data_IF_967589635497
#
_entry.id   IF_967589635497
#
_cell.length_a   1.000
_cell.length_b   1.000
_cell.length_c   1.000
_cell.angle_alpha   90.00
_cell.angle_beta   90.00
_cell.angle_gamma   90.00
#
_symmetry.space_group_name_H-M   'P 1'
#
loop_
_entity.id
_entity.type
_entity.pdbx_description
1 polymer ?
#
# COMPACT_ATOMS: atom_id res chain seq x y z
N UNK A 1 -6.51 -13.46 11.47
CA UNK A 1 -5.57 -13.00 11.41
C UNK A 1 -5.21 -12.08 12.04
N UNK A 2 -6.22 -10.74 11.92
CA UNK A 2 -5.63 -9.29 12.29
C UNK A 2 -4.90 -9.57 14.15
N UNK A 3 -6.23 -9.61 14.56
CA UNK A 3 -5.26 -9.91 16.09
C UNK A 3 -3.95 -10.77 16.53
N UNK A 4 -3.69 -11.93 15.03
CA UNK A 4 -2.87 -12.94 15.51
C UNK A 4 -1.36 -12.56 15.99
N UNK A 5 -0.50 -11.58 14.94
CA UNK A 5 0.79 -11.27 15.07
C UNK A 5 0.87 -10.31 16.46
N UNK A 6 -0.34 -9.63 17.17
CA UNK A 6 -0.24 -9.18 18.22
C UNK A 6 -0.43 -10.27 19.61
N UNK A 7 -1.94 -11.12 19.22
CA UNK A 7 -1.70 -11.92 20.13
C UNK A 7 -0.45 -13.09 20.48
N UNK A 8 -0.04 -13.37 18.95
CA UNK A 8 1.76 -14.33 19.23
C UNK A 8 2.61 -13.07 19.76
N UNK A 9 2.52 -12.45 19.62
CA UNK A 9 3.61 -11.34 20.55
C UNK A 9 3.92 -11.25 21.83
N UNK A 10 2.19 -10.89 22.43
CA UNK A 10 1.61 -11.41 23.90
C UNK A 10 1.72 -12.71 24.38
N UNK A 11 1.74 -13.82 23.91
CA UNK A 11 1.47 -14.91 24.24
C UNK A 11 2.88 -15.97 24.03
N UNK A 12 3.14 -15.81 22.91
CA UNK A 12 4.53 -16.76 22.16
C UNK A 12 5.78 -16.33 22.82
N UNK A 13 6.07 -14.61 22.34
CA UNK A 13 7.38 -14.67 22.83
C UNK A 13 8.11 -14.34 24.29
N UNK A 14 8.95 -14.96 24.40
CA UNK A 14 9.44 -15.18 25.51
C UNK A 14 9.91 -13.89 26.43
N UNK A 15 9.86 -13.74 27.58
CA UNK A 15 9.73 -12.69 28.30
C UNK A 15 11.25 -11.91 28.32
N UNK A 16 12.42 -12.76 27.71
CA UNK A 16 13.85 -12.20 27.56
C UNK A 16 13.60 -11.01 26.47
N UNK A 17 12.52 -11.27 25.35
CA UNK A 17 12.94 -10.14 24.11
C UNK A 17 11.51 -9.25 24.98
N UNK A 18 11.15 -8.80 26.33
CA UNK A 18 10.05 -7.87 26.50
C UNK A 18 10.87 -6.53 27.36
N UNK A 19 11.98 -6.39 26.18
CA UNK A 19 13.07 -4.75 26.92
C UNK A 19 12.25 -4.05 26.33
N UNK A 20 10.94 -3.28 25.91
CA UNK A 20 10.57 -2.15 25.57
C UNK A 20 9.34 -1.98 26.64
N UNK A 21 9.50 -0.80 27.27
CA UNK A 21 8.53 -0.57 28.06
C UNK A 21 7.26 0.08 27.50
N UNK A 22 6.14 -1.01 27.89
CA UNK A 22 4.82 -0.68 27.19
C UNK A 22 4.03 0.03 28.34
N UNK A 23 3.58 1.33 27.33
CA UNK A 23 2.73 2.27 28.13
C UNK A 23 1.36 2.88 27.60
N UNK A 24 0.02 2.40 27.60
CA UNK A 24 -0.48 2.18 26.53
C UNK A 24 -1.31 4.04 26.96
N UNK A 25 -1.13 4.70 26.04
CA UNK A 25 -1.76 5.46 25.69
C UNK A 25 -1.13 6.06 23.78
N UNK A 26 -2.58 6.76 23.16
CA UNK A 26 -2.87 7.49 21.73
C UNK A 26 -2.65 6.42 20.46
N UNK A 27 -3.76 7.05 19.99
CA UNK A 27 -3.81 5.97 18.60
C UNK A 27 -2.42 5.79 17.39
N UNK A 28 -1.48 6.79 17.75
CA UNK A 28 -0.11 7.06 16.77
C UNK A 28 0.81 5.84 17.03
N UNK A 29 0.81 5.91 19.08
CA UNK A 29 1.45 4.82 19.50
C UNK A 29 1.49 3.52 19.24
N UNK A 30 -0.22 3.24 19.05
CA UNK A 30 -0.84 1.90 18.80
C UNK A 30 -0.51 1.46 17.44
N UNK A 31 -0.49 2.22 16.53
CA UNK A 31 0.28 1.82 15.47
C UNK A 31 1.31 1.19 15.45
N UNK A 32 2.37 2.30 15.84
CA UNK A 32 4.02 2.00 15.88
C UNK A 32 3.79 0.33 16.41
N UNK A 33 3.21 0.30 17.71
CA UNK A 33 3.18 -1.58 18.25
C UNK A 33 3.18 -2.35 17.65
N UNK A 34 2.05 -2.27 16.50
CA UNK A 34 1.75 -2.69 15.66
C UNK A 34 1.87 -3.39 14.68
N UNK A 35 3.44 -2.64 14.13
CA UNK A 35 3.96 -2.80 13.54
C UNK A 35 5.13 -3.28 13.47
N UNK A 36 5.95 -3.09 14.47
CA UNK A 36 6.84 -3.68 15.85
C UNK A 36 6.08 -5.40 16.10
N UNK A 37 4.96 -5.83 16.26
CA UNK A 37 4.70 -6.98 16.47
C UNK A 37 4.70 -7.54 15.41
N UNK A 38 4.32 -7.31 14.08
CA UNK A 38 4.16 -7.81 12.70
C UNK A 38 4.94 -8.22 12.28
N UNK A 39 6.38 -7.03 12.24
CA UNK A 39 7.55 -7.48 12.06
C UNK A 39 8.45 -8.85 13.08
N UNK A 40 7.82 -8.78 14.33
CA UNK A 40 8.26 -10.08 15.06
C UNK A 40 8.02 -11.01 14.48
N UNK A 41 6.38 -11.00 13.98
CA UNK A 41 5.61 -12.32 13.89
C UNK A 41 6.03 -12.68 12.33
N UNK A 42 6.60 -11.74 11.58
CA UNK A 42 6.94 -12.37 10.01
C UNK A 42 7.85 -13.08 10.33
N UNK A 43 9.39 -12.97 11.22
CA UNK A 43 9.90 -14.15 11.28
C UNK A 43 9.78 -15.30 11.14
N UNK A 44 8.70 -15.57 12.49
CA UNK A 44 8.67 -16.99 12.67
C UNK A 44 7.36 -17.46 11.51
N UNK A 45 6.14 -16.56 11.05
CA UNK A 45 5.11 -16.97 10.14
C UNK A 45 6.20 -17.54 9.05
N UNK A 46 7.39 -16.27 8.40
CA UNK A 46 7.74 -16.89 7.32
C UNK A 46 8.64 -18.39 7.70
N UNK A 47 9.15 -18.58 8.51
CA UNK A 47 10.07 -20.12 8.48
C UNK A 47 8.87 -21.24 8.39
N UNK A 48 7.40 -20.58 9.35
CA UNK A 48 6.27 -21.78 8.57
C UNK A 48 6.13 -22.01 7.25
N UNK A 49 6.08 -21.33 6.46
CA UNK A 49 5.87 -21.04 4.99
C UNK A 49 7.00 -21.87 4.59
N UNK A 50 8.12 -20.87 4.83
CA UNK A 50 9.51 -21.71 4.38
C UNK A 50 9.40 -23.53 4.44
N UNK A 51 9.52 -23.96 5.41
CA UNK A 51 9.39 -25.51 5.35
C UNK A 51 7.83 -25.48 4.96
N UNK A 52 6.66 -25.36 4.80
CA UNK A 52 5.75 -25.59 3.91
C UNK A 52 6.25 -25.82 2.59
N UNK A 53 6.92 -25.21 2.29
CA UNK A 53 7.76 -25.07 0.64
C UNK A 53 8.36 -26.08 0.70
N UNK A 54 9.39 -26.63 1.87
CA UNK A 54 10.41 -27.46 1.66
C UNK A 54 10.37 -28.65 1.36
N UNK A 55 8.90 -29.00 2.28
CA UNK A 55 7.97 -30.18 2.13
C UNK A 55 7.27 -30.80 1.32
N UNK A 56 7.32 -29.70 -0.40
CA UNK A 56 6.51 -29.69 -1.48
C UNK A 56 5.07 -29.33 -0.84
N UNK A 57 4.82 -28.65 0.26
CA UNK A 57 3.18 -28.61 0.38
C UNK A 57 2.55 -27.61 -0.44
N UNK A 58 3.85 -26.40 -1.00
CA UNK A 58 3.04 -25.04 -1.18
C UNK A 58 3.80 -25.29 -2.79
N UNK A 59 3.18 -24.21 -3.63
CA UNK A 59 4.18 -24.31 -5.14
C UNK A 59 5.14 -22.40 -4.45
N UNK A 60 6.17 -22.26 -5.17
CA UNK A 60 6.79 -20.71 -5.04
C UNK A 60 5.82 -19.79 -5.18
N UNK A 61 4.72 -20.09 -6.06
CA UNK A 61 3.59 -18.65 -6.23
C UNK A 61 2.94 -18.53 -4.62
N UNK A 62 2.37 -19.81 -4.72
CA UNK A 62 1.75 -19.64 -2.87
C UNK A 62 2.68 -19.14 -2.43
N UNK A 63 4.33 -19.82 -1.63
CA UNK A 63 4.81 -18.78 -0.61
C UNK A 63 5.28 -17.57 -0.91
N UNK A 64 5.07 -17.52 -2.46
CA UNK A 64 5.34 -15.53 -2.15
C UNK A 64 3.86 -14.89 -1.86
N UNK A 65 2.41 -15.30 -2.22
CA UNK A 65 1.40 -15.11 -1.85
C UNK A 65 1.40 -14.93 -0.61
N UNK A 66 1.73 -15.68 0.37
CA UNK A 66 1.43 -16.06 2.10
C UNK A 66 2.84 -15.42 2.99
N UNK A 67 3.95 -15.44 2.15
CA UNK A 67 5.39 -14.56 3.04
C UNK A 67 4.62 -13.71 3.39
N UNK A 68 5.16 -13.04 4.62
CA UNK A 68 4.45 -11.97 4.87
C UNK A 68 5.92 -10.95 5.16
N UNK A 69 5.52 -9.62 4.60
CA UNK A 69 6.74 -8.47 4.40
C UNK A 69 7.70 -8.24 5.46
N UNK A 70 8.63 -7.68 5.69
CA UNK A 70 9.54 -7.74 6.96
C UNK A 70 9.15 -6.89 7.93
N UNK A 71 8.47 -5.88 7.76
CA UNK A 71 7.70 -5.03 8.31
C UNK A 71 8.80 -4.26 8.92
N UNK A 72 10.53 -3.87 8.84
CA UNK A 72 11.06 -3.22 8.57
C UNK A 72 11.41 -2.02 8.29
N UNK A 73 10.86 -1.54 7.06
CA UNK A 73 10.77 -0.68 6.25
C UNK A 73 10.03 0.75 6.74
N UNK A 74 10.39 1.37 5.56
CA UNK A 74 10.06 3.14 6.46
C UNK A 74 8.69 3.42 6.09
N UNK A 75 7.61 2.60 5.53
CA UNK A 75 5.68 2.53 5.96
C UNK A 75 5.55 2.44 7.12
N UNK A 76 4.54 3.06 7.87
CA UNK A 76 4.68 3.47 9.31
C UNK A 76 3.14 2.33 9.16
N UNK A 77 2.51 2.03 8.28
CA UNK A 77 1.56 0.86 8.19
C UNK A 77 1.95 -0.64 7.95
N UNK A 78 1.05 -1.38 8.87
CA UNK A 78 1.57 -2.92 8.68
C UNK A 78 1.42 -3.36 7.23
N UNK A 79 2.17 -3.79 6.38
CA UNK A 79 2.61 -4.61 5.18
C UNK A 79 2.03 -6.04 5.89
N UNK A 80 1.01 -6.55 5.12
CA UNK A 80 0.43 -7.89 5.05
C UNK A 80 0.45 -8.97 3.90
N UNK A 81 0.49 -9.79 4.11
CA UNK A 81 0.71 -11.14 2.76
C UNK A 81 0.03 -10.29 1.68
N UNK A 82 0.45 -11.34 0.43
CA UNK A 82 -0.31 -10.71 -0.61
C UNK A 82 -2.06 -11.23 -0.58
N UNK A 83 -1.76 -12.31 0.38
CA UNK A 83 -3.37 -13.31 0.01
C UNK A 83 -4.06 -12.48 0.69
N UNK A 84 -4.15 -12.04 1.24
CA UNK A 84 -5.34 -11.63 2.32
C UNK A 84 -5.35 -9.70 1.32
N UNK A 85 -4.41 -9.27 1.39
CA UNK A 85 -4.60 -8.10 0.03
C UNK A 85 -5.16 -8.52 -1.68
N UNK A 86 -5.34 -9.86 -1.71
CA UNK A 86 -5.75 -9.98 -2.88
C UNK A 86 -6.88 -9.71 -3.63
N UNK A 87 -6.85 -8.73 -4.70
CA UNK A 87 -8.29 -8.46 -5.34
C UNK A 87 -8.74 -7.26 -4.41
N UNK A 88 -8.09 -6.53 -3.36
CA UNK A 88 -8.96 -5.60 -2.33
C UNK A 88 -8.55 -4.15 -3.22
N UNK A 89 -7.92 -3.85 -3.95
CA UNK A 89 -7.41 -3.13 -4.86
C UNK A 89 -8.86 -2.85 -5.74
N UNK A 90 -9.12 -4.09 -6.52
CA UNK A 90 -9.71 -3.68 -7.34
C UNK A 90 -11.16 -3.43 -6.92
N UNK A 91 -11.99 -4.11 -6.01
CA UNK A 91 -13.03 -4.30 -4.99
C UNK A 91 -13.38 -2.49 -4.56
N UNK A 92 -11.96 -1.96 -4.03
CA UNK A 92 -12.26 -0.25 -3.90
C UNK A 92 -11.83 0.14 -4.97
N UNK A 93 -11.51 0.35 -5.90
CA UNK A 93 -11.68 0.68 -7.17
C UNK A 93 -13.27 0.62 -7.93
N UNK A 94 -13.73 -0.50 -7.29
CA UNK A 94 -15.10 -0.49 -8.24
C UNK A 94 -16.40 0.40 -6.70
N UNK A 95 -15.84 0.19 -5.72
CA UNK A 95 -16.88 1.28 -4.75
C UNK A 95 -16.33 2.55 -5.37
N UNK A 96 -15.41 3.26 -5.42
CA UNK A 96 -15.09 4.40 -6.19
C UNK A 96 -15.65 4.75 -6.97
N UNK A 97 -15.72 4.10 -7.78
CA UNK A 97 -16.32 4.33 -9.35
C UNK A 97 -18.19 4.15 -8.72
N UNK A 98 -18.56 3.40 -8.16
CA UNK A 98 -20.13 3.56 -8.09
C UNK A 98 -20.72 4.63 -6.65
N UNK A 99 -19.28 5.10 -6.20
CA UNK A 99 -19.76 6.64 -5.67
C UNK A 99 -20.40 7.69 -5.92
N UNK A 100 -21.14 8.02 -5.27
CA UNK A 100 -21.92 9.39 -5.21
C UNK A 100 -22.38 10.17 -4.57
N UNK A 101 -22.10 9.80 -3.06
CA UNK A 101 -22.05 10.28 -1.95
C UNK A 101 -20.58 10.87 -1.61
N UNK A 102 -20.29 11.15 0.31
CA UNK A 102 -19.32 12.24 0.79
C UNK A 102 -17.93 10.89 0.32
N UNK A 103 -16.82 11.19 1.05
CA UNK A 103 -15.33 10.58 0.54
C UNK A 103 -15.90 9.84 2.15
N UNK A 104 -16.16 10.10 3.22
CA UNK A 104 -16.69 9.62 4.45
C UNK A 104 -17.49 8.11 4.01
N UNK A 105 -18.59 8.42 3.21
CA UNK A 105 -19.32 7.39 3.00
C UNK A 105 -18.24 6.27 2.22
N UNK A 106 -17.81 6.65 1.36
CA UNK A 106 -16.79 5.69 0.60
C UNK A 106 -15.35 5.10 1.63
N UNK A 107 -15.27 6.04 2.48
CA UNK A 107 -14.33 4.86 3.53
C UNK A 107 -14.51 4.57 4.30
N UNK A 108 -15.88 4.49 4.82
CA UNK A 108 -16.93 3.68 5.62
C UNK A 108 -16.95 2.12 4.66
N UNK A 109 -17.18 2.16 3.33
CA UNK A 109 -17.40 1.08 2.73
C UNK A 109 -16.00 0.31 2.74
N UNK A 110 -15.10 1.07 2.08
CA UNK A 110 -13.92 0.31 1.97
C UNK A 110 -13.10 -0.44 3.68
N UNK A 111 -13.71 0.51 4.47
CA UNK A 111 -13.02 -0.07 6.18
C UNK A 111 -13.64 -0.88 6.77
N UNK A 112 -14.76 -1.45 6.03
CA UNK A 112 -15.85 -2.63 6.40
C UNK A 112 -14.82 -3.81 6.49
N UNK A 113 -13.84 -4.21 5.50
CA UNK A 113 -12.28 -4.58 5.32
C UNK A 113 -11.40 -4.53 5.48
N UNK A 114 -10.87 -4.80 6.65
CA UNK A 114 -9.43 -4.01 7.35
C UNK A 114 -8.84 -4.13 6.73
N UNK A 115 -8.46 -5.68 5.53
CA UNK A 115 -7.27 -5.70 4.75
C UNK A 115 -7.50 -4.67 3.54
N UNK A 116 -8.23 -4.24 3.27
CA UNK A 116 -8.85 -3.63 2.02
C UNK A 116 -8.44 -2.41 2.32
N UNK A 117 -8.84 -1.87 3.51
CA UNK A 117 -8.34 -0.44 3.83
C UNK A 117 -6.94 -0.25 4.15
N UNK A 118 -6.30 -1.41 4.70
CA UNK A 118 -5.23 -1.59 4.39
C UNK A 118 -3.93 -1.57 2.77
N UNK A 119 -4.88 -2.56 2.01
CA UNK A 119 -4.06 -2.29 0.66
C UNK A 119 -4.40 -1.29 -0.20
N UNK A 120 -5.88 -0.51 0.39
CA UNK A 120 -5.76 0.91 -0.10
C UNK A 120 -4.82 2.03 -0.17
N UNK A 121 -4.34 2.31 1.52
CA UNK A 121 -3.46 2.94 1.94
C UNK A 121 -1.54 2.35 1.74
N UNK A 122 -1.94 0.97 1.77
CA UNK A 122 -0.44 0.71 1.86
C UNK A 122 -0.19 0.74 0.10
N UNK A 123 -1.05 0.83 -0.78
CA UNK A 123 -0.94 1.04 -2.55
C UNK A 123 -0.23 2.51 -2.44
N UNK A 124 -1.30 3.88 -1.69
CA UNK A 124 -0.95 4.75 -2.06
C UNK A 124 0.35 5.46 -1.95
N UNK A 125 0.88 4.98 -0.53
CA UNK A 125 2.72 5.14 -0.07
C UNK A 125 3.34 4.78 -0.90
N UNK A 126 2.69 3.19 -1.29
CA UNK A 126 3.63 2.43 -1.97
C UNK A 126 3.76 3.56 -3.43
N UNK A 127 3.01 3.38 -4.02
CA UNK A 127 2.94 4.88 -5.17
C UNK A 127 3.91 5.81 -5.09
N UNK A 128 3.63 6.65 -3.94
CA UNK A 128 4.55 8.04 -3.83
C UNK A 128 6.10 7.84 -4.06
N UNK A 129 6.26 6.60 -2.74
CA UNK A 129 7.89 6.21 -3.01
C UNK A 129 8.45 5.67 -4.21
N UNK A 130 7.41 4.92 -4.36
CA UNK A 130 7.98 4.54 -6.28
C UNK A 130 8.34 5.82 -7.40
N UNK A 131 7.54 6.58 -7.48
CA UNK A 131 7.44 7.84 -7.84
C UNK A 131 8.95 8.47 -7.60
N UNK A 132 8.65 8.83 -6.13
CA UNK A 132 10.08 9.37 -5.52
C UNK A 132 11.36 8.95 -5.69
N UNK A 133 11.40 7.50 -6.37
CA UNK A 133 12.74 6.83 -6.38
C UNK A 133 13.14 6.95 -7.99
N UNK A 134 12.27 7.44 -9.31
CA UNK A 134 12.09 7.29 -10.15
C UNK A 134 12.26 8.75 -11.01
N UNK A 135 12.01 9.75 -10.14
CA UNK A 135 12.03 11.36 -10.67
C UNK A 135 12.73 12.03 -9.87
N UNK A 136 13.50 12.94 -10.35
CA UNK A 136 14.47 14.49 -10.06
C UNK A 136 14.23 15.45 -10.18
N UNK A 137 14.79 16.52 -9.48
CA UNK A 137 14.51 17.90 -9.92
C UNK A 137 12.62 18.30 -9.89
N UNK A 138 12.12 19.08 -11.52
CA UNK A 138 10.63 19.05 -11.63
C UNK A 138 10.11 18.28 -11.44
N UNK A 139 10.44 16.63 -11.66
CA UNK A 139 9.07 15.63 -11.35
C UNK A 139 8.89 15.43 -9.76
N UNK A 140 10.31 15.64 -9.11
CA UNK A 140 9.94 15.33 -7.74
C UNK A 140 8.99 16.60 -7.13
N UNK A 141 9.19 17.68 -7.47
CA UNK A 141 8.40 18.82 -7.17
C UNK A 141 6.88 18.64 -7.66
N UNK A 142 6.68 18.14 -8.76
CA UNK A 142 5.36 17.50 -9.16
C UNK A 142 4.53 16.67 -8.44
N UNK A 143 5.54 15.43 -8.21
CA UNK A 143 4.93 14.29 -6.94
C UNK A 143 4.53 14.62 -5.67
N UNK A 144 5.35 15.95 -5.39
CA UNK A 144 4.94 16.46 -3.61
C UNK A 144 3.79 17.44 -3.88
N UNK A 145 3.75 17.79 -5.07
CA UNK A 145 2.23 19.05 -5.17
C UNK A 145 1.26 18.27 -5.40
N UNK A 146 1.10 16.79 -6.37
CA UNK A 146 0.08 15.80 -6.26
C UNK A 146 -0.54 15.44 -5.20
N UNK A 147 0.97 14.76 -4.21
CA UNK A 147 0.81 14.04 -2.99
C UNK A 147 -0.04 15.11 -1.91
N UNK A 148 0.39 16.20 -1.86
CA UNK A 148 0.18 17.47 -0.94
C UNK A 148 -1.32 17.67 -1.52
N UNK A 149 -1.35 18.01 -2.82
CA UNK A 149 -3.56 17.94 -3.08
C UNK A 149 -4.09 16.75 -2.63
N UNK A 150 -3.89 15.90 -2.67
CA UNK A 150 -4.19 14.90 -2.85
C UNK A 150 -4.43 14.67 -1.17
N UNK A 151 -3.47 15.03 -0.10
CA UNK A 151 -3.40 14.76 1.67
C UNK A 151 -4.61 15.75 2.20
N UNK A 152 -4.50 17.51 1.20
CA UNK A 152 -4.88 18.28 2.22
C UNK A 152 -6.67 17.81 1.46
N UNK A 153 -6.75 17.63 0.37
CA UNK A 153 -8.43 16.97 0.23
C UNK A 153 -8.78 16.27 1.27
N UNK A 154 -7.97 14.92 1.17
CA UNK A 154 -9.01 13.89 2.26
C UNK A 154 -8.98 15.17 3.86
N UNK A 155 -8.17 15.77 3.76
CA UNK A 155 -8.18 16.50 5.68
C UNK A 155 -9.36 16.85 5.54
N UNK A 156 -9.77 17.98 4.12
CA UNK A 156 -10.42 19.27 4.39
C UNK A 156 -11.98 18.50 3.79
N UNK A 157 -11.79 17.34 3.93
CA UNK A 157 -13.32 16.35 3.09
C UNK A 157 -13.36 16.39 2.23
N UNK A 158 -12.91 16.98 1.33
CA UNK A 158 -12.95 17.48 -0.32
C UNK A 158 -12.82 16.37 -1.58
N UNK A 159 -12.14 15.44 -1.19
CA UNK A 159 -11.48 14.57 -2.14
C UNK A 159 -12.46 13.91 -3.10
N UNK A 160 -13.73 13.52 -3.29
CA UNK A 160 -14.13 13.46 -3.86
C UNK A 160 -14.84 14.27 -5.37
N UNK A 161 -14.33 15.58 -4.49
CA UNK A 161 -14.63 16.70 -5.54
C UNK A 161 -12.74 17.34 -6.00
N UNK A 162 -11.84 17.15 -5.37
CA UNK A 162 -10.58 16.87 -5.87
C UNK A 162 -10.29 16.18 -7.20
N UNK A 163 -10.65 14.81 -6.91
CA UNK A 163 -10.25 14.03 -7.46
C UNK A 163 -11.57 13.62 -8.21
N UNK A 164 -11.21 13.41 -9.63
CA UNK A 164 -12.33 12.32 -10.80
C UNK A 164 -12.38 10.58 -9.95
N UNK A 165 -12.50 10.28 -9.63
CA UNK A 165 -13.08 8.91 -9.18
C UNK A 165 -12.75 8.01 -10.09
N UNK A 166 -13.94 8.61 -10.84
CA UNK A 166 -13.98 7.96 -12.77
C UNK A 166 -12.96 7.22 -13.58
N UNK A 167 -11.74 8.41 -13.20
CA UNK A 167 -10.66 7.65 -14.01
C UNK A 167 -9.34 7.26 -13.05
N UNK A 168 -9.74 6.35 -11.82
CA UNK A 168 -9.07 5.61 -11.25
C UNK A 168 -8.70 4.55 -11.80
N UNK A 169 -9.21 4.02 -12.80
CA UNK A 169 -9.47 2.72 -13.38
C UNK A 169 -8.02 3.17 -14.73
N UNK A 170 -8.16 4.28 -15.05
CA UNK A 170 -7.02 4.38 -15.92
C UNK A 170 -5.70 4.99 -15.10
N UNK A 171 -5.79 5.66 -14.06
CA UNK A 171 -4.76 5.86 -13.62
C UNK A 171 -3.79 4.48 -12.83
N UNK A 172 -4.63 3.39 -12.34
CA UNK A 172 -4.23 2.30 -12.11
C UNK A 172 -3.81 1.42 -13.45
N UNK A 173 -4.34 1.43 -14.56
CA UNK A 173 -3.61 0.31 -15.89
C UNK A 173 -2.45 1.19 -16.07
N UNK A 174 -2.09 2.98 -15.92
CA UNK A 174 -0.35 3.47 -16.54
C UNK A 174 -0.26 2.71 -15.12
N UNK A 175 -0.12 2.92 -13.95
CA UNK A 175 1.00 2.34 -12.89
C UNK A 175 0.97 0.93 -13.39
N UNK A 176 0.37 -0.17 -13.88
CA UNK A 176 0.38 -1.36 -13.88
C UNK A 176 0.95 -1.05 -14.90
N UNK A 177 1.21 -0.35 -16.07
CA UNK A 177 2.35 -0.65 -16.92
C UNK A 177 3.51 0.00 -16.77
N UNK A 178 3.85 1.05 -16.20
CA UNK A 178 4.27 1.31 -15.70
C UNK A 178 5.75 0.17 -14.59
N UNK A 179 4.97 -0.37 -13.29
CA UNK A 179 5.56 -1.36 -12.66
C UNK A 179 5.84 -2.36 -13.50
N UNK A 180 4.99 -2.81 -14.44
CA UNK A 180 5.37 -4.07 -15.33
C UNK A 180 7.14 -4.22 -16.29
N UNK A 181 7.16 -3.05 -16.29
CA UNK A 181 8.82 -2.36 -16.81
C UNK A 181 9.29 -2.85 -15.88
N UNK A 182 9.36 -1.59 -14.80
CA UNK A 182 10.08 -1.95 -13.66
C UNK A 182 10.42 -3.28 -12.76
N UNK A 183 9.64 -4.34 -12.99
CA UNK A 183 10.21 -5.75 -12.31
C UNK A 183 11.45 -6.50 -13.52
N UNK A 184 11.32 -5.74 -14.53
CA UNK A 184 12.31 -6.44 -15.33
C UNK A 184 13.67 -6.12 -15.13
N UNK A 185 14.17 -7.19 -16.00
CA UNK A 185 16.23 -6.85 -15.57
C UNK A 185 16.58 -5.32 -16.48
N UNK A 186 17.00 -4.66 -15.85
CA UNK A 186 17.14 -3.14 -16.50
C UNK A 186 17.97 -3.48 -18.15
N UNK A 187 17.02 -3.27 -19.08
CA UNK A 187 17.76 -2.82 -20.25
C UNK A 187 17.70 -1.45 -20.90
N UNK A 188 18.60 -0.55 -21.53
CA UNK A 188 18.35 0.65 -22.55
C UNK A 188 16.98 0.80 -22.96
N UNK A 189 16.44 -0.48 -23.37
CA UNK A 189 14.86 -0.58 -24.13
C UNK A 189 13.97 0.13 -23.22
N UNK A 190 14.45 -0.66 -21.81
CA UNK A 190 13.17 -0.74 -20.98
C UNK A 190 13.09 0.07 -20.09
N UNK A 191 14.62 0.95 -19.96
CA UNK A 191 14.96 2.06 -19.51
C UNK A 191 13.78 3.58 -20.09
N UNK A 192 14.01 3.60 -21.61
CA UNK A 192 13.17 4.51 -22.50
C UNK A 192 11.51 4.08 -21.83
N UNK A 193 11.48 2.85 -22.34
CA UNK A 193 10.21 2.52 -21.87
C UNK A 193 9.52 2.89 -20.62
N UNK A 194 10.52 3.07 -19.67
CA UNK A 194 9.89 3.04 -18.08
C UNK A 194 10.14 4.70 -18.21
N UNK A 195 10.74 5.43 -18.72
CA UNK A 195 10.55 7.07 -18.36
C UNK A 195 9.11 7.63 -19.49
N UNK A 196 8.82 6.91 -20.59
CA UNK A 196 7.73 7.24 -21.08
C UNK A 196 6.47 6.66 -20.34
N UNK A 197 7.01 5.45 -19.61
CA UNK A 197 5.62 5.09 -19.07
C UNK A 197 5.56 5.91 -17.67
N UNK A 198 6.45 6.60 -17.43
CA UNK A 198 6.63 7.89 -15.90
C UNK A 198 5.71 8.89 -16.87
N UNK A 199 6.23 9.97 -17.73
CA UNK A 199 5.15 10.30 -18.66
C UNK A 199 3.76 10.45 -19.08
N UNK A 200 3.47 9.22 -19.29
CA UNK A 200 2.43 8.55 -19.66
C UNK A 200 1.45 8.62 -18.34
N UNK A 201 1.95 8.12 -17.26
CA UNK A 201 1.53 8.76 -15.90
C UNK A 201 1.47 9.75 -15.63
N UNK A 202 2.43 10.43 -15.26
CA UNK A 202 1.90 12.20 -15.06
C UNK A 202 1.16 12.73 -15.94
N UNK A 203 1.03 12.38 -17.55
CA UNK A 203 -0.23 12.77 -18.05
C UNK A 203 -1.26 12.65 -17.30
N UNK A 204 -1.91 11.60 -17.12
CA UNK A 204 -3.00 10.91 -16.94
C UNK A 204 -3.14 11.48 -15.51
N UNK A 205 -2.38 11.67 -14.74
CA UNK A 205 -2.59 11.94 -13.22
C UNK A 205 -3.13 13.56 -13.02
N UNK A 206 -1.71 14.53 -14.01
CA UNK A 206 -2.19 15.93 -14.18
C UNK A 206 -3.89 16.14 -14.35
N UNK A 207 -3.85 15.55 -15.84
CA UNK A 207 -4.89 15.85 -16.50
C UNK A 207 -6.19 15.25 -16.73
N UNK A 208 -6.55 14.00 -16.37
CA UNK A 208 -7.21 13.09 -16.13
C UNK A 208 -7.73 13.06 -14.55
N UNK A 209 -6.87 12.80 -13.81
CA UNK A 209 -7.11 12.41 -12.28
C UNK A 209 -7.75 13.73 -11.36
N UNK A 210 -6.85 14.71 -11.09
CA UNK A 210 -7.15 15.84 -10.66
C UNK A 210 -8.42 16.52 -11.42
N UNK A 211 -9.55 16.93 -10.71
CA UNK A 211 -10.49 17.77 -11.38
C UNK A 211 -10.54 19.21 -11.91
N UNK A 212 -10.81 19.61 -12.36
CA UNK A 212 -10.45 20.94 -13.36
C UNK A 212 -11.21 22.20 -12.48
N UNK A 213 -11.73 21.65 -11.54
CA UNK A 213 -12.72 22.72 -10.26
C UNK A 213 -11.79 23.73 -9.51
N UNK A 214 -10.66 23.74 -9.82
CA UNK A 214 -9.96 24.99 -8.70
C UNK A 214 -10.27 26.36 -9.59
#
# INVERSE_FOLDING_TARGET
FESFPEAFVKQLVSPRIKRVPFHPQSSEVSHENNKAYAATFSLFWNEIIKSLREEDYISNREMDLLSMPSNTGSLKLVQWPLFLLSSKILLAVDLALDCKDTQGYLWNQISKDEYMAYAVQECYFSIEKILHSLVDGEGRLWVERVFREINSSISERSLVITLSLKKLPMVLSRFTALTGLLIRDPTPDLAKGAAKAVYDFYDVVTHELLSSDL
#
